data_IF_427643268722
#
_entry.id   IF_427643268722
#
_cell.length_a   1.000
_cell.length_b   1.000
_cell.length_c   1.000
_cell.angle_alpha   90.00
_cell.angle_beta   90.00
_cell.angle_gamma   90.00
#
_symmetry.space_group_name_H-M   'P 1'
#
loop_
_entity.id
_entity.type
_entity.pdbx_description
1 polymer ?
#
# COMPACT_ATOMS: atom_id res chain seq x y z
N UNK A 1 -26.36 -29.26 -9.17
CA UNK A 1 -25.85 -30.38 -9.50
C UNK A 1 -25.44 -30.87 -8.36
N UNK A 2 -25.44 -32.42 -8.90
CA UNK A 2 -25.19 -33.52 -7.17
C UNK A 2 -23.75 -34.10 -7.55
N UNK A 3 -22.86 -34.32 -7.12
CA UNK A 3 -21.59 -35.02 -7.27
C UNK A 3 -21.73 -36.28 -6.74
N UNK A 4 -21.06 -37.23 -7.85
CA UNK A 4 -21.14 -38.75 -7.57
C UNK A 4 -20.09 -39.25 -6.42
N UNK A 5 -20.56 -39.49 -5.23
CA UNK A 5 -20.13 -40.59 -4.18
C UNK A 5 -19.41 -41.59 -5.11
N UNK A 6 -17.89 -41.31 -5.15
CA UNK A 6 -17.67 -42.84 -4.97
C UNK A 6 -17.36 -43.84 -3.83
N UNK A 7 -17.95 -45.03 -3.89
CA UNK A 7 -17.63 -45.75 -2.87
C UNK A 7 -16.30 -47.09 -3.45
N UNK A 8 -15.71 -47.03 -2.50
CA UNK A 8 -14.04 -47.45 -2.02
C UNK A 8 -14.49 -48.66 -1.42
N UNK A 9 -15.00 -49.90 -2.79
CA UNK A 9 -14.86 -51.67 -2.21
C UNK A 9 -13.98 -52.41 -3.46
N UNK A 10 -13.06 -52.18 -4.09
CA UNK A 10 -12.51 -52.92 -5.28
C UNK A 10 -10.95 -52.88 -4.56
N UNK A 11 -10.28 -52.04 -3.41
CA UNK A 11 -9.06 -51.80 -3.33
C UNK A 11 -8.65 -53.05 -1.86
N UNK A 12 -9.52 -53.77 -1.43
CA UNK A 12 -9.48 -54.81 -0.55
C UNK A 12 -8.86 -56.38 -1.40
N UNK A 13 -9.38 -56.70 -2.28
CA UNK A 13 -9.19 -58.06 -2.55
C UNK A 13 -7.92 -58.18 -3.63
N UNK A 14 -7.15 -56.95 -4.06
CA UNK A 14 -5.65 -57.08 -5.08
C UNK A 14 -4.72 -56.91 -3.92
N UNK A 15 -5.04 -56.83 -2.64
CA UNK A 15 -3.91 -56.58 -1.45
C UNK A 15 -3.86 -58.13 -1.12
N UNK A 16 -4.87 -59.01 -0.90
CA UNK A 16 -4.72 -59.97 -0.28
C UNK A 16 -3.82 -61.70 -1.40
N UNK A 17 -4.14 -61.65 -2.58
CA UNK A 17 -3.48 -62.15 -3.39
C UNK A 17 -1.48 -61.93 -3.53
N UNK A 18 -1.26 -61.42 -3.30
CA UNK A 18 -0.06 -60.61 -3.46
C UNK A 18 1.13 -61.28 -2.46
N UNK A 19 0.25 -61.61 -0.75
CA UNK A 19 0.98 -62.16 0.48
C UNK A 19 0.65 -63.41 0.55
N UNK A 20 0.14 -64.21 -0.34
CA UNK A 20 0.30 -65.51 0.05
C UNK A 20 1.60 -65.83 -0.85
N UNK A 21 1.90 -65.83 -2.11
CA UNK A 21 2.86 -66.00 -2.65
C UNK A 21 4.16 -65.76 -2.15
N UNK A 22 4.54 -64.95 -1.27
CA UNK A 22 5.68 -64.53 -1.05
C UNK A 22 6.29 -65.38 0.49
N UNK A 23 5.65 -66.21 1.37
CA UNK A 23 5.91 -67.08 2.05
C UNK A 23 6.71 -68.66 1.74
N UNK A 24 6.93 -68.76 0.40
CA UNK A 24 7.95 -69.85 0.30
C UNK A 24 9.31 -69.77 -0.72
N UNK A 25 9.44 -68.33 -0.12
CA UNK A 25 10.98 -68.28 -0.43
C UNK A 25 12.12 -68.36 0.91
N UNK A 26 13.17 -68.70 1.32
CA UNK A 26 14.10 -68.57 2.68
C UNK A 26 14.24 -66.94 2.81
N UNK A 27 13.73 -67.04 4.35
CA UNK A 27 13.74 -65.57 4.48
C UNK A 27 15.19 -64.93 4.77
N UNK A 28 15.40 -63.84 4.19
CA UNK A 28 16.40 -63.48 4.26
C UNK A 28 16.58 -63.06 5.63
N UNK A 29 17.98 -62.93 6.37
CA UNK A 29 18.33 -62.34 7.81
C UNK A 29 17.84 -61.01 8.21
N UNK A 30 17.06 -60.54 9.39
CA UNK A 30 16.51 -59.53 9.55
C UNK A 30 17.28 -58.29 9.06
N UNK A 31 18.64 -58.39 9.49
CA UNK A 31 19.68 -57.40 9.19
C UNK A 31 19.18 -57.42 7.84
N UNK A 32 19.24 -57.70 6.89
CA UNK A 32 19.27 -57.22 5.05
C UNK A 32 18.14 -56.65 5.02
N UNK A 33 16.96 -57.07 5.43
CA UNK A 33 15.85 -56.10 5.47
C UNK A 33 16.06 -54.77 5.89
N UNK A 34 16.74 -54.70 7.17
CA UNK A 34 16.60 -53.38 7.84
C UNK A 34 17.94 -52.41 6.92
N UNK A 35 18.63 -52.98 6.37
CA UNK A 35 19.68 -52.33 5.27
C UNK A 35 19.15 -52.24 3.92
N UNK A 36 18.54 -52.87 3.02
CA UNK A 36 18.11 -52.48 1.93
C UNK A 36 16.51 -51.67 1.38
N UNK A 37 15.71 -52.02 2.92
CA UNK A 37 14.28 -51.56 2.50
C UNK A 37 14.41 -50.33 3.59
N UNK A 38 14.51 -50.78 4.85
CA UNK A 38 14.38 -50.18 6.17
C UNK A 38 14.94 -48.33 5.75
N UNK A 39 16.25 -48.32 5.39
CA UNK A 39 17.06 -46.88 4.88
C UNK A 39 16.05 -46.73 4.17
N UNK A 40 15.56 -46.86 3.13
CA UNK A 40 14.71 -46.02 1.81
C UNK A 40 13.38 -45.14 2.63
N UNK A 41 12.91 -46.71 3.05
CA UNK A 41 11.73 -46.38 3.78
C UNK A 41 11.74 -45.14 4.94
N UNK A 42 12.95 -44.69 5.95
CA UNK A 42 12.99 -43.88 6.86
C UNK A 42 13.37 -42.46 6.05
N UNK A 43 14.55 -42.26 5.06
CA UNK A 43 14.13 -41.47 4.11
C UNK A 43 12.84 -40.70 3.85
N UNK A 44 12.04 -41.49 3.40
CA UNK A 44 10.31 -41.17 2.62
C UNK A 44 9.65 -40.79 3.74
N UNK A 45 9.87 -41.56 4.94
CA UNK A 45 9.08 -40.88 6.18
C UNK A 45 9.48 -39.50 6.76
N UNK A 46 11.08 -39.13 6.39
CA UNK A 46 11.53 -38.18 6.76
C UNK A 46 11.07 -36.77 5.93
N UNK A 47 10.71 -37.12 4.51
CA UNK A 47 10.60 -36.43 3.83
C UNK A 47 9.20 -35.79 3.71
N UNK A 48 8.60 -36.86 3.85
CA UNK A 48 6.80 -36.96 3.91
C UNK A 48 6.66 -35.94 5.68
N UNK A 49 7.35 -36.01 6.75
CA UNK A 49 7.61 -35.38 7.88
C UNK A 49 7.42 -33.87 7.06
N UNK A 50 8.93 -33.80 7.10
CA UNK A 50 9.29 -32.30 6.50
C UNK A 50 8.04 -31.62 5.77
N UNK A 51 7.83 -32.25 4.50
CA UNK A 51 6.90 -31.93 3.71
C UNK A 51 5.56 -31.28 4.38
N UNK A 52 4.89 -31.91 5.14
CA UNK A 52 3.83 -31.88 6.13
C UNK A 52 4.21 -30.88 7.16
N UNK A 53 5.09 -30.85 8.05
CA UNK A 53 5.74 -29.90 8.68
C UNK A 53 5.58 -28.57 7.95
N UNK A 54 5.86 -28.41 6.86
CA UNK A 54 6.22 -27.20 5.91
C UNK A 54 5.02 -26.78 5.87
N UNK A 55 4.16 -27.30 5.45
CA UNK A 55 2.69 -27.18 5.06
C UNK A 55 2.22 -26.24 6.59
N UNK A 56 2.15 -27.37 7.32
CA UNK A 56 1.97 -27.01 8.82
C UNK A 56 2.13 -25.43 8.88
N UNK A 57 3.64 -25.24 9.05
CA UNK A 57 4.02 -24.19 9.68
C UNK A 57 3.80 -23.00 8.51
N UNK A 58 3.65 -23.30 7.28
CA UNK A 58 2.86 -22.27 5.98
C UNK A 58 1.08 -21.53 6.65
N UNK A 59 0.78 -22.93 6.96
CA UNK A 59 -0.66 -22.59 7.47
C UNK A 59 -0.88 -21.74 8.81
N UNK A 60 0.21 -22.22 10.03
CA UNK A 60 0.06 -21.46 10.95
C UNK A 60 0.93 -20.62 11.23
N UNK A 61 2.00 -20.06 10.53
CA UNK A 61 2.81 -18.82 10.56
C UNK A 61 1.62 -17.81 10.48
N UNK A 62 1.32 -17.02 12.15
CA UNK A 62 0.56 -15.66 11.47
C UNK A 62 1.30 -14.70 10.64
N UNK A 63 0.30 -14.02 9.72
CA UNK A 63 0.82 -13.18 8.94
C UNK A 63 2.49 -12.53 9.40
N UNK A 64 3.32 -12.56 8.23
CA UNK A 64 4.53 -12.00 9.04
C UNK A 64 4.69 -10.28 9.31
N UNK A 65 4.21 -10.40 10.86
CA UNK A 65 4.34 -8.92 11.76
C UNK A 65 5.42 -8.33 11.01
N UNK A 66 5.19 -7.57 9.74
CA UNK A 66 5.79 -6.18 8.95
C UNK A 66 6.08 -5.70 10.21
N UNK A 67 7.25 -5.78 10.22
CA UNK A 67 8.44 -5.63 11.51
C UNK A 67 7.85 -3.61 11.58
N UNK A 68 7.34 -3.69 12.66
CA UNK A 68 7.50 -2.02 13.04
C UNK A 68 9.04 -1.66 13.20
N UNK A 69 9.71 -1.17 12.16
CA UNK A 69 10.60 -0.26 12.08
C UNK A 69 10.57 0.62 12.72
N UNK A 70 11.62 1.35 13.86
CA UNK A 70 11.28 2.48 14.85
C UNK A 70 11.66 3.65 14.07
N UNK A 71 11.87 3.15 12.33
CA UNK A 71 12.24 4.87 11.60
C UNK A 71 10.74 5.34 11.01
N UNK A 72 9.97 5.62 12.28
CA UNK A 72 8.94 6.80 12.16
C UNK A 72 9.56 8.36 11.68
N UNK A 73 9.67 8.76 10.42
CA UNK A 73 10.09 10.11 9.93
C UNK A 73 8.55 11.17 9.66
N UNK A 74 8.47 12.47 10.06
CA UNK A 74 8.08 13.24 9.66
C UNK A 74 8.94 13.77 8.27
N UNK A 75 8.28 13.97 7.25
CA UNK A 75 8.51 14.25 5.73
C UNK A 75 9.21 15.58 5.86
N UNK A 76 10.44 15.84 6.19
CA UNK A 76 11.17 17.01 5.94
C UNK A 76 12.22 17.30 4.87
N UNK A 77 12.37 18.94 4.50
CA UNK A 77 13.26 19.50 3.50
C UNK A 77 14.02 19.91 3.81
N UNK A 78 15.03 20.25 3.13
CA UNK A 78 16.03 21.35 3.58
C UNK A 78 16.56 21.79 2.18
N UNK A 79 16.33 23.70 2.02
CA UNK A 79 16.54 24.37 0.71
C UNK A 79 17.79 24.57 0.82
N UNK A 80 18.54 24.52 0.31
CA UNK A 80 19.83 24.28 -0.30
C UNK A 80 20.59 26.03 -1.02
N UNK A 81 19.73 25.85 -2.46
CA UNK A 81 19.30 26.88 -2.94
C UNK A 81 18.15 27.26 -3.57
N UNK A 82 17.70 29.10 -4.62
CA UNK A 82 16.62 28.90 -4.96
C UNK A 82 16.41 28.67 -6.12
N UNK A 83 14.89 28.08 -6.39
CA UNK A 83 14.62 27.70 -7.93
C UNK A 83 15.11 26.16 -8.03
N UNK A 84 15.77 25.79 -6.70
CA UNK A 84 16.21 23.98 -7.14
C UNK A 84 15.74 23.18 -5.90
N UNK A 85 15.75 21.84 -6.68
CA UNK A 85 14.75 21.02 -5.88
C UNK A 85 15.62 21.06 -4.55
N UNK A 86 14.71 21.04 -2.91
CA UNK A 86 15.41 20.66 -1.78
C UNK A 86 15.91 19.24 -1.65
N UNK A 87 16.70 19.20 -1.49
CA UNK A 87 16.83 17.82 -0.12
C UNK A 87 15.57 17.48 0.60
N UNK A 88 15.30 16.32 0.82
CA UNK A 88 14.03 15.22 1.18
C UNK A 88 15.66 14.63 2.79
N UNK A 89 14.24 14.43 3.63
CA UNK A 89 14.89 13.47 4.61
C UNK A 89 15.06 11.64 4.19
N UNK A 90 14.33 11.36 2.94
CA UNK A 90 14.61 10.36 1.83
C UNK A 90 14.88 11.07 0.64
N UNK A 91 16.07 10.14 -0.09
CA UNK A 91 16.04 10.30 -1.71
C UNK A 91 15.07 9.90 -2.49
N UNK A 92 15.10 10.50 -3.78
CA UNK A 92 14.15 9.84 -4.87
C UNK A 92 14.15 8.30 -5.15
N UNK A 93 15.84 7.53 -5.19
CA UNK A 93 16.09 6.68 -5.50
C UNK A 93 15.26 5.64 -4.00
N UNK A 94 15.54 6.26 -3.28
CA UNK A 94 14.99 5.28 -1.74
C UNK A 94 13.21 5.07 -2.03
N UNK A 95 12.85 5.93 -1.93
CA UNK A 95 11.23 6.32 -2.19
C UNK A 95 11.03 5.96 -3.14
N UNK A 96 11.16 6.19 -4.42
CA UNK A 96 10.65 5.23 -5.40
C UNK A 96 10.64 3.45 -5.41
N UNK A 97 11.42 3.11 -4.95
CA UNK A 97 11.50 1.38 -4.15
C UNK A 97 10.53 1.28 -3.24
N UNK A 98 9.42 2.02 -2.82
CA UNK A 98 8.16 2.32 -2.36
C UNK A 98 7.12 2.93 -2.94
N UNK A 99 7.69 3.08 -4.28
CA UNK A 99 6.46 3.61 -5.33
C UNK A 99 6.16 4.82 -4.90
N UNK A 100 6.72 5.99 -3.90
CA UNK A 100 6.46 6.86 -3.64
C UNK A 100 7.58 8.11 -4.01
N UNK A 101 6.93 9.39 -4.07
CA UNK A 101 7.48 10.37 -4.37
C UNK A 101 7.21 11.91 -4.16
N UNK A 102 8.25 12.77 -4.12
CA UNK A 102 7.94 14.42 -3.74
C UNK A 102 8.75 15.24 -4.98
N UNK A 103 9.19 14.76 -5.93
CA UNK A 103 9.36 15.76 -6.93
C UNK A 103 9.58 14.87 -8.32
N UNK A 104 9.26 15.15 -9.53
CA UNK A 104 9.64 14.43 -10.53
C UNK A 104 10.87 14.70 -10.61
N UNK A 105 11.78 13.68 -10.93
CA UNK A 105 13.38 14.07 -11.23
C UNK A 105 13.39 14.66 -12.94
N UNK A 106 13.15 16.32 -13.42
CA UNK A 106 13.56 16.59 -14.64
C UNK A 106 13.65 17.84 -14.76
N UNK A 107 14.22 18.44 -15.90
CA UNK A 107 14.49 19.82 -16.02
C UNK A 107 13.45 20.54 -16.56
N UNK A 108 12.44 19.87 -17.23
CA UNK A 108 11.44 20.79 -17.27
C UNK A 108 10.65 21.35 -16.84
N UNK A 109 10.43 22.83 -17.02
CA UNK A 109 9.28 23.50 -15.66
C UNK A 109 8.21 23.12 -15.86
N UNK A 110 7.59 22.08 -15.31
CA UNK A 110 6.56 21.28 -15.06
C UNK A 110 6.33 21.82 -13.44
N UNK A 111 5.04 22.15 -12.94
CA UNK A 111 4.52 22.14 -11.28
C UNK A 111 3.11 20.98 -11.56
N UNK A 112 3.85 20.28 -10.26
CA UNK A 112 2.17 19.32 -9.75
C UNK A 112 1.18 19.63 -8.67
N UNK A 113 0.41 20.79 -8.70
CA UNK A 113 -0.13 21.28 -8.00
C UNK A 113 -0.88 20.31 -6.89
N UNK A 114 -0.91 20.06 -5.89
CA UNK A 114 -1.49 19.54 -4.66
C UNK A 114 -2.14 19.90 -3.31
N UNK A 115 -3.78 19.67 -3.07
CA UNK A 115 -4.26 20.27 -2.31
C UNK A 115 -4.75 19.07 -1.18
N UNK A 116 -4.57 19.43 -0.22
CA UNK A 116 -4.75 18.45 1.28
C UNK A 116 -5.79 18.73 1.41
N UNK A 117 -7.52 18.03 1.66
CA UNK A 117 -8.61 18.25 2.05
C UNK A 117 -9.12 17.85 3.27
N UNK A 118 -9.33 18.12 4.33
CA UNK A 118 -9.56 17.54 5.57
C UNK A 118 -11.51 18.09 6.20
N UNK A 119 -11.17 19.24 5.93
CA UNK A 119 -12.67 20.23 5.86
C UNK A 119 -13.00 21.14 5.03
N UNK A 120 -14.22 21.74 4.83
CA UNK A 120 -14.55 22.95 4.25
C UNK A 120 -14.63 24.05 4.44
N UNK A 121 -13.58 25.49 4.47
CA UNK A 121 -14.27 26.71 4.75
C UNK A 121 -14.30 27.53 4.04
N UNK A 122 -15.26 27.22 2.95
CA UNK A 122 -15.21 28.15 1.79
C UNK A 122 -14.29 28.86 0.93
N UNK A 123 -13.22 28.21 0.76
CA UNK A 123 -12.28 28.01 0.10
C UNK A 123 -12.03 27.48 -1.17
N UNK A 124 -12.67 25.98 -1.20
CA UNK A 124 -12.53 25.07 -1.92
C UNK A 124 -13.28 25.50 -3.72
N UNK A 125 -14.32 26.42 -3.83
CA UNK A 125 -14.83 26.37 -4.32
C UNK A 125 -14.32 27.90 -5.64
N UNK A 126 -13.49 28.51 -4.13
CA UNK A 126 -12.70 29.68 -5.20
C UNK A 126 -11.74 28.98 -5.85
N UNK A 127 -10.61 28.09 -4.89
CA UNK A 127 -9.59 27.49 -5.89
C UNK A 127 -9.86 26.95 -7.17
N UNK A 128 -11.14 26.04 -7.34
CA UNK A 128 -11.76 25.35 -8.45
C UNK A 128 -12.02 26.21 -9.58
N UNK A 129 -12.49 27.16 -9.25
CA UNK A 129 -13.00 28.52 -10.38
C UNK A 129 -11.49 28.87 -10.66
N UNK A 130 -10.71 29.07 -9.47
CA UNK A 130 -9.17 29.40 -10.30
C UNK A 130 -8.74 28.37 -11.06
N UNK A 131 -8.35 27.54 -10.45
CA UNK A 131 -7.59 26.34 -11.25
C UNK A 131 -8.68 26.38 -12.81
N UNK A 132 -10.08 26.46 -13.28
CA UNK A 132 -10.55 26.55 -14.04
C UNK A 132 -10.28 27.45 -14.85
N UNK A 133 -11.00 29.04 -14.48
CA UNK A 133 -10.57 30.14 -15.34
C UNK A 133 -8.66 29.98 -15.81
N UNK A 134 -7.80 29.60 -15.50
CA UNK A 134 -6.71 28.72 -16.04
C UNK A 134 -6.22 27.80 -16.90
N UNK A 135 -7.29 27.18 -16.65
CA UNK A 135 -6.83 25.67 -17.75
C UNK A 135 -5.55 25.18 -16.64
N UNK A 136 -5.60 24.97 -15.64
CA UNK A 136 -4.73 24.21 -14.90
C UNK A 136 -5.73 22.74 -14.06
N UNK A 137 -4.78 21.91 -13.99
CA UNK A 137 -5.09 20.46 -13.17
C UNK A 137 -4.44 20.53 -11.75
N UNK A 138 -5.16 19.56 -11.08
CA UNK A 138 -4.75 19.48 -9.74
C UNK A 138 -4.66 18.20 -9.12
N UNK A 139 -4.11 17.94 -8.14
CA UNK A 139 -4.62 16.57 -7.39
C UNK A 139 -5.16 16.83 -5.85
N UNK A 140 -6.11 16.43 -5.39
CA UNK A 140 -6.87 16.79 -4.18
C UNK A 140 -6.76 15.52 -3.27
N UNK A 141 -6.00 15.60 -2.54
CA UNK A 141 -5.95 14.50 -1.54
C UNK A 141 -6.69 14.92 -0.25
N UNK A 142 -8.19 14.01 -0.23
CA UNK A 142 -8.91 13.92 0.62
C UNK A 142 -9.26 13.15 1.40
N UNK A 143 -9.77 13.57 3.00
CA UNK A 143 -10.19 13.14 3.84
C UNK A 143 -11.96 12.32 3.72
N UNK A 144 -11.93 11.03 4.69
CA UNK A 144 -13.17 10.91 3.94
C UNK A 144 -14.28 11.42 4.45
N UNK A 145 -14.17 12.43 5.97
CA UNK A 145 -15.22 13.17 6.11
C UNK A 145 -15.26 14.43 4.62
N UNK A 146 -13.88 14.87 4.80
CA UNK A 146 -14.64 15.97 3.36
C UNK A 146 -15.21 15.25 2.08
N UNK A 147 -14.95 14.23 1.97
CA UNK A 147 -16.35 13.32 1.26
C UNK A 147 -17.39 13.69 1.15
N UNK A 148 -17.62 13.08 2.54
CA UNK A 148 -19.51 12.68 3.10
C UNK A 148 -19.86 14.22 3.68
N UNK A 149 -19.23 15.44 3.82
CA UNK A 149 -20.08 16.69 3.96
C UNK A 149 -19.91 17.70 2.66
N UNK A 150 -19.02 17.17 1.47
CA UNK A 150 -19.00 18.18 0.43
C UNK A 150 -18.86 17.02 -1.08
N UNK A 151 -19.57 16.43 -0.92
CA UNK A 151 -19.94 15.50 -2.42
C UNK A 151 -20.29 16.18 -3.26
N UNK A 152 -20.87 17.40 -3.45
CA UNK A 152 -20.73 18.27 -4.78
C UNK A 152 -19.40 18.98 -5.28
N UNK A 153 -18.78 18.57 -4.11
CA UNK A 153 -17.13 19.65 -4.67
C UNK A 153 -16.58 17.96 -5.20
N UNK A 154 -16.81 16.89 -4.84
CA UNK A 154 -16.14 16.05 -5.28
C UNK A 154 -16.64 15.90 -6.87
N UNK A 155 -17.74 15.66 -6.80
CA UNK A 155 -18.08 15.37 -7.98
C UNK A 155 -17.76 16.52 -9.20
N UNK A 156 -17.89 17.89 -8.65
CA UNK A 156 -17.37 19.22 -9.25
C UNK A 156 -15.74 18.86 -9.85
N UNK A 157 -14.63 18.35 -9.06
CA UNK A 157 -13.25 18.17 -8.84
C UNK A 157 -13.12 17.03 -10.50
N UNK A 158 -13.80 15.80 -9.88
CA UNK A 158 -14.01 14.94 -11.03
C UNK A 158 -14.19 15.36 -12.64
N UNK A 159 -15.43 15.91 -12.60
CA UNK A 159 -15.86 16.64 -14.01
C UNK A 159 -15.21 17.96 -14.21
N UNK A 160 -14.20 18.46 -13.71
CA UNK A 160 -13.42 19.72 -14.21
C UNK A 160 -12.09 18.81 -15.01
N UNK A 161 -11.71 17.58 -14.25
CA UNK A 161 -10.65 16.68 -14.93
C UNK A 161 -9.45 17.04 -13.69
N UNK A 162 -9.75 17.32 -12.49
CA UNK A 162 -8.77 17.16 -11.38
C UNK A 162 -8.60 15.70 -11.22
N UNK A 163 -7.59 15.27 -10.36
CA UNK A 163 -7.46 13.55 -9.84
C UNK A 163 -7.84 14.11 -8.09
N UNK A 164 -8.59 13.40 -7.78
CA UNK A 164 -9.04 13.16 -6.01
C UNK A 164 -8.08 11.56 -5.57
N UNK A 165 -7.63 11.67 -4.71
CA UNK A 165 -6.55 11.21 -3.74
C UNK A 165 -6.82 10.74 -2.66
N UNK A 166 -6.12 9.87 -2.33
CA UNK A 166 -6.62 9.55 -0.52
C UNK A 166 -5.83 9.67 0.05
N UNK A 167 -5.96 10.69 1.42
CA UNK A 167 -5.94 10.95 2.91
C UNK A 167 -6.28 10.44 3.99
N UNK A 168 -6.63 9.12 3.89
CA UNK A 168 -7.39 8.66 5.00
C UNK A 168 -8.78 8.83 5.02
N UNK A 169 -9.50 8.00 6.20
CA UNK A 169 -10.66 7.96 6.23
C UNK A 169 -10.88 8.92 7.26
N UNK A 170 -10.08 8.79 8.45
CA UNK A 170 -10.24 10.06 9.55
C UNK A 170 -8.82 10.51 9.99
N UNK A 171 -7.90 10.63 9.46
CA UNK A 171 -6.32 11.58 9.40
C UNK A 171 -6.00 10.96 10.49
N UNK A 172 -5.55 9.54 10.70
CA UNK A 172 -4.73 9.07 11.71
C UNK A 172 -3.17 9.32 11.37
N UNK A 173 -2.30 9.55 13.11
CA UNK A 173 -1.15 9.02 12.25
C UNK A 173 -1.39 7.45 11.64
N UNK A 174 0.00 7.85 10.38
CA UNK A 174 -0.56 6.17 9.76
C UNK A 174 0.88 5.62 10.21
N UNK A 175 2.16 5.96 10.85
CA UNK A 175 3.03 5.57 11.12
C UNK A 175 2.78 4.55 12.09
N UNK A 176 2.00 5.05 12.99
CA UNK A 176 1.20 3.71 14.41
C UNK A 176 0.57 2.62 13.86
N UNK A 177 0.35 2.53 12.41
CA UNK A 177 -0.09 1.22 11.87
C UNK A 177 0.72 0.19 11.48
N UNK A 178 0.88 -0.79 12.22
CA UNK A 178 1.48 -1.87 11.77
C UNK A 178 0.76 -3.28 11.36
N UNK A 179 -0.33 -2.95 10.85
CA UNK A 179 -1.54 -4.22 10.68
C UNK A 179 -1.42 -3.51 9.37
N UNK A 180 -1.71 -4.80 8.36
CA UNK A 180 -1.61 -3.94 6.93
C UNK A 180 -3.22 -3.90 6.79
N UNK A 181 -4.05 -4.70 7.31
CA UNK A 181 -5.26 -4.93 7.50
C UNK A 181 -5.89 -3.77 7.59
N UNK A 182 -5.59 -3.01 8.80
CA UNK A 182 -6.42 -2.09 9.37
C UNK A 182 -5.86 -0.58 8.43
N UNK A 183 -4.33 -0.94 7.82
CA UNK A 183 -3.78 0.71 6.86
C UNK A 183 -4.83 0.19 5.25
N UNK A 184 -5.14 -1.11 5.41
CA UNK A 184 -6.02 -0.82 4.29
C UNK A 184 -7.46 -0.27 4.65
N UNK A 185 -8.20 -0.77 6.03
CA UNK A 185 -9.38 0.05 5.80
C UNK A 185 -9.31 1.46 5.99
N UNK A 186 -8.45 2.13 6.54
CA UNK A 186 -8.21 3.21 6.04
C UNK A 186 -8.13 4.08 4.97
N UNK A 187 -7.69 3.03 3.77
CA UNK A 187 -7.47 3.65 2.35
C UNK A 187 -9.02 3.16 2.02
N UNK A 188 -9.58 1.81 1.93
CA UNK A 188 -10.96 1.38 1.38
C UNK A 188 -11.42 2.43 1.72
N UNK A 189 -11.95 2.79 3.09
CA UNK A 189 -12.72 3.41 3.29
C UNK A 189 -13.22 4.60 2.71
N UNK A 190 -12.54 5.24 2.10
CA UNK A 190 -12.16 6.44 1.28
C UNK A 190 -12.60 6.01 0.13
N UNK A 191 -11.88 5.30 -0.37
CA UNK A 191 -12.19 4.61 -1.93
C UNK A 191 -13.69 4.36 -1.83
N UNK A 192 -14.58 3.63 -1.05
CA UNK A 192 -15.85 3.36 -0.98
C UNK A 192 -16.76 4.78 -1.42
N UNK A 193 -16.46 5.64 -0.27
CA UNK A 193 -16.68 6.35 -0.27
C UNK A 193 -17.32 7.48 -1.23
N UNK A 194 -16.06 7.36 -1.96
CA UNK A 194 -15.48 7.92 -2.94
C UNK A 194 -16.43 7.59 -4.56
N UNK A 195 -16.47 6.31 -4.47
CA UNK A 195 -16.59 5.14 -5.51
C UNK A 195 -18.91 5.14 -5.25
N UNK A 196 -19.31 5.38 -4.11
CA UNK A 196 -20.65 6.00 -4.22
C UNK A 196 -20.90 7.35 -3.85
N UNK A 197 -20.13 8.21 -4.11
CA UNK A 197 -20.55 10.24 -4.28
C UNK A 197 -20.47 10.20 -5.89
N UNK A 198 -19.29 9.26 -6.80
CA UNK A 198 -18.95 9.81 -7.84
C UNK A 198 -19.59 8.28 -9.26
N UNK A 199 -19.61 7.47 -7.89
CA UNK A 199 -19.54 6.37 -9.15
C UNK A 199 -18.47 5.69 -9.90
N UNK A 200 -17.02 6.39 -9.51
CA UNK A 200 -16.29 5.74 -10.11
C UNK A 200 -15.12 5.19 -9.27
N UNK A 201 -13.99 4.47 -9.71
CA UNK A 201 -13.16 3.91 -8.80
C UNK A 201 -11.81 5.18 -9.03
N UNK A 202 -11.73 5.22 -7.20
CA UNK A 202 -10.38 5.86 -6.94
C UNK A 202 -9.29 5.96 -7.59
N UNK A 203 -8.52 6.78 -7.74
CA UNK A 203 -7.30 7.02 -8.76
C UNK A 203 -5.96 6.83 -7.21
N UNK A 204 -5.08 5.16 -7.30
CA UNK A 204 -4.30 4.88 -6.11
C UNK A 204 -3.41 6.23 -5.72
N UNK A 205 -3.60 7.56 -5.92
CA UNK A 205 -2.51 7.92 -5.17
C UNK A 205 -3.20 8.73 -3.62
N UNK A 206 -2.34 8.40 -2.69
CA UNK A 206 -2.15 8.52 -2.09
C UNK A 206 -0.69 9.60 -1.15
N UNK A 207 -1.33 10.50 0.06
CA UNK A 207 -0.44 10.94 0.95
C UNK A 207 -0.81 10.69 2.32
N UNK A 208 0.36 10.59 2.85
CA UNK A 208 0.10 10.26 4.49
C UNK A 208 -0.18 11.56 5.13
N UNK A 209 -1.12 11.23 5.90
CA UNK A 209 -1.35 12.45 7.13
C UNK A 209 -0.38 13.20 7.62
N UNK A 210 -0.66 14.68 7.64
CA UNK A 210 1.12 15.08 8.00
C UNK A 210 2.60 15.11 7.56
N UNK A 211 2.54 14.19 6.87
CA UNK A 211 3.72 13.51 6.08
C UNK A 211 4.27 12.78 6.83
N UNK A 212 3.70 12.10 7.93
CA UNK A 212 4.29 11.23 8.96
C UNK A 212 4.12 9.80 8.36
N UNK A 213 5.67 9.19 8.28
CA UNK A 213 5.64 7.75 7.52
C UNK A 213 6.89 7.00 7.99
N UNK A 214 6.56 5.81 8.07
CA UNK A 214 7.47 4.60 8.10
C UNK A 214 8.02 3.93 6.54
N UNK A 215 9.27 2.99 6.93
CA UNK A 215 9.02 2.50 5.38
C UNK A 215 7.87 1.23 5.45
N UNK A 216 7.80 0.49 6.82
CA UNK A 216 6.51 -0.49 6.35
C UNK A 216 5.17 0.08 5.97
N UNK A 217 4.68 1.39 5.95
CA UNK A 217 3.73 1.79 5.87
C UNK A 217 4.36 2.18 3.94
N UNK A 218 4.76 2.44 3.78
CA UNK A 218 5.15 2.80 2.44
C UNK A 218 4.90 1.69 1.33
N UNK A 219 5.31 0.69 1.97
CA UNK A 219 5.35 -0.96 1.96
C UNK A 219 4.08 -1.36 1.56
N UNK A 220 3.34 -0.99 2.80
CA UNK A 220 1.73 -1.40 2.71
C UNK A 220 0.82 -0.83 1.70
N UNK A 221 1.32 1.01 1.40
CA UNK A 221 0.91 1.40 0.76
C UNK A 221 1.31 0.83 -0.81
N UNK A 222 2.36 0.39 -1.45
CA UNK A 222 2.76 0.01 -2.47
C UNK A 222 2.19 -1.45 -3.01
N UNK A 223 2.27 -2.50 -1.77
CA UNK A 223 1.09 -3.46 -1.95
C UNK A 223 -0.36 -3.29 -1.87
N UNK A 224 -0.76 -2.80 -1.48
CA UNK A 224 -2.55 -1.85 -1.83
C UNK A 224 -2.69 -1.75 -3.35
N UNK A 225 -1.43 -1.58 -4.21
CA UNK A 225 -1.43 -0.71 -5.71
C UNK A 225 -1.36 0.73 -5.36
N UNK A 226 -1.29 1.94 -4.25
CA UNK A 226 -0.85 2.99 -3.88
C UNK A 226 0.33 3.81 -4.94
N UNK A 227 0.74 5.07 -5.48
CA UNK A 227 1.63 5.59 -5.22
C UNK A 227 1.57 6.55 -4.56
N UNK A 228 2.71 6.86 -3.14
CA UNK A 228 2.78 7.71 -2.06
C UNK A 228 2.97 8.63 -2.53
N UNK A 229 2.46 9.86 -2.38
CA UNK A 229 3.33 11.71 -2.81
C UNK A 229 3.46 12.34 -1.13
N UNK A 230 4.44 12.39 -1.07
CA UNK A 230 4.56 13.77 -0.32
C UNK A 230 5.04 15.28 -1.31
N UNK A 231 5.74 16.19 -0.81
CA UNK A 231 6.01 17.59 -1.70
C UNK A 231 7.52 17.79 -1.46
N UNK A 232 7.64 18.73 -2.57
CA UNK A 232 9.08 19.03 -2.43
C UNK A 232 8.76 20.97 -2.17
N UNK A 233 7.52 21.27 -1.84
CA UNK A 233 7.14 22.70 -1.90
C UNK A 233 6.10 23.04 -1.07
N UNK A 234 5.54 23.13 0.17
CA UNK A 234 4.46 23.68 0.76
C UNK A 234 5.21 24.65 1.61
N UNK A 235 4.49 25.32 2.70
CA UNK A 235 3.78 26.36 3.84
C UNK A 235 3.05 25.98 4.41
N UNK A 236 2.84 26.80 5.56
CA UNK A 236 1.78 26.60 6.64
C UNK A 236 0.59 27.08 6.23
N UNK A 237 -0.52 26.87 5.88
CA UNK A 237 -2.02 27.51 5.85
C UNK A 237 -2.78 27.12 6.41
N UNK A 238 -3.08 25.78 7.17
CA UNK A 238 -4.01 25.44 8.47
C UNK A 238 -4.33 26.41 9.42
N UNK A 239 -3.30 27.59 9.93
CA UNK A 239 -3.77 27.71 10.84
C UNK A 239 -4.58 29.07 10.97
N UNK A 240 -6.03 29.48 11.36
CA UNK A 240 -6.81 30.16 11.43
C UNK A 240 -6.81 31.51 11.35
N UNK A 241 -5.69 31.54 12.40
CA UNK A 241 -5.90 33.12 13.03
C UNK A 241 -3.92 33.58 12.54
N UNK A 242 -3.35 32.58 11.95
CA UNK A 242 -2.02 33.06 12.03
C UNK A 242 -1.96 32.30 10.57
N UNK A 243 -2.73 32.80 9.33
CA UNK A 243 -2.27 33.03 8.00
C UNK A 243 -1.56 33.92 7.47
N UNK A 244 -0.23 33.46 6.42
CA UNK A 244 0.40 34.23 5.76
C UNK A 244 0.09 35.63 5.23
N UNK A 245 0.72 36.26 5.28
CA UNK A 245 0.27 37.54 3.88
C UNK A 245 0.69 37.23 2.55
N UNK A 246 -0.28 37.76 1.72
CA UNK A 246 0.13 37.23 0.28
C UNK A 246 1.53 37.17 0.16
N UNK A 247 2.23 38.44 0.43
CA UNK A 247 3.56 38.91 0.10
C UNK A 247 4.59 37.21 0.51
N UNK A 248 4.27 37.44 1.97
CA UNK A 248 4.88 36.50 2.45
C UNK A 248 4.62 34.68 2.05
N UNK A 249 3.46 34.48 1.72
CA UNK A 249 3.17 33.04 0.96
C UNK A 249 3.72 33.00 -0.76
N UNK A 250 3.62 34.00 -1.56
CA UNK A 250 4.15 33.99 -2.54
C UNK A 250 5.99 34.40 -2.71
N UNK A 251 6.80 34.96 -2.17
CA UNK A 251 7.76 35.23 -1.69
C UNK A 251 8.49 33.62 -1.55
N UNK A 252 7.56 32.72 -0.32
CA UNK A 252 7.91 31.69 -0.26
C UNK A 252 7.94 30.19 -1.11
N UNK A 253 6.96 31.16 -2.12
CA UNK A 253 6.31 29.74 -3.18
C UNK A 253 7.67 29.91 -4.23
N UNK A 254 7.44 31.53 -4.73
CA UNK A 254 8.31 31.72 -5.81
C UNK A 254 9.48 31.27 -5.83
N UNK A 255 10.62 31.57 -4.74
CA UNK A 255 11.81 30.98 -4.38
C UNK A 255 12.63 30.17 -4.45
N UNK A 256 11.48 29.36 -4.25
CA UNK A 256 11.14 27.69 -4.04
C UNK A 256 10.57 27.12 -4.96
N UNK A 257 10.28 27.16 -6.26
CA UNK A 257 9.44 26.62 -7.58
C UNK A 257 10.58 26.14 -8.05
N UNK A 258 10.85 24.90 -8.19
CA UNK A 258 11.89 24.08 -9.54
C UNK A 258 11.29 23.26 -10.23
N UNK A 259 11.75 22.52 -11.66
CA UNK A 259 11.06 22.15 -12.46
C UNK A 259 10.75 20.68 -11.85
N UNK A 260 10.16 20.36 -11.82
CA UNK A 260 9.03 18.98 -11.47
C UNK A 260 8.60 18.81 -10.18
N UNK A 261 8.69 19.68 -9.21
CA UNK A 261 7.70 20.33 -7.88
C UNK A 261 6.48 19.76 -7.80
N UNK A 262 6.57 18.60 -6.93
CA UNK A 262 5.10 18.73 -6.17
C UNK A 262 4.64 19.38 -4.95
#
# INVERSE_FOLDING_TARGET
MKFPIFSFPALKEKFSSHISSFCSKKRPAIKDFLHYAGVPLLFALSFLAGSAARVIVHHFSPPEAVATSSDCASWGLSFQEEGKRPVGNASIQELASYNAYFAKDTQEKILYLTFDCGYENGNTPLLLNALKKHNVKATFFVVGNFIRDNGDLIKEMVQEGHIVGNHTLSHPDMSGISSLNDFRKQLEGVENLYKETTGESMTKFYRPPQGIYSTANLSMAKELGYKTFFWSLAYVDWYQDKQPTREEAFDKLLTRIHPGAI
#
